data_IF_068779320059
#
_entry.id   IF_068779320059
#
_cell.length_a   1.000
_cell.length_b   1.000
_cell.length_c   1.000
_cell.angle_alpha   90.00
_cell.angle_beta   90.00
_cell.angle_gamma   90.00
#
_symmetry.space_group_name_H-M   'P 1'
#
loop_
_entity.id
_entity.type
_entity.pdbx_description
1 polymer ?
#
# COMPACT_ATOMS: atom_id res chain seq x y z
N UNK A 1 -12.86 -14.80 -11.08
CA UNK A 1 -11.77 -15.06 -12.02
C UNK A 1 -10.36 -13.97 -11.05
N UNK A 2 -9.81 -14.90 -11.32
CA UNK A 2 -8.02 -14.70 -10.26
C UNK A 2 -7.42 -14.21 -11.93
N UNK A 3 -7.44 -12.33 -11.85
CA UNK A 3 -6.87 -11.79 -12.82
C UNK A 3 -5.22 -11.87 -12.67
N UNK A 4 -4.72 -13.00 -13.08
CA UNK A 4 -3.03 -13.39 -13.29
C UNK A 4 -2.57 -12.42 -14.32
N UNK A 5 -1.81 -11.37 -13.34
CA UNK A 5 -1.39 -9.78 -14.00
C UNK A 5 0.25 -10.65 -15.55
N UNK A 6 -0.53 -10.11 -16.36
CA UNK A 6 1.19 -10.54 -17.18
C UNK A 6 1.68 -9.23 -17.49
N UNK A 7 3.33 -9.14 -17.76
CA UNK A 7 4.60 -8.51 -17.62
C UNK A 7 4.54 -7.41 -18.97
N UNK A 8 4.80 -6.41 -19.17
CA UNK A 8 4.83 -5.15 -19.94
C UNK A 8 5.55 -4.10 -19.00
N UNK A 9 6.56 -3.98 -19.30
CA UNK A 9 7.81 -3.10 -19.10
C UNK A 9 7.45 -1.29 -18.85
N UNK A 10 7.09 -0.78 -17.81
CA UNK A 10 7.71 0.43 -17.68
C UNK A 10 9.06 0.23 -16.31
N UNK A 11 9.83 0.95 -16.54
CA UNK A 11 11.40 0.90 -15.84
C UNK A 11 10.96 1.97 -14.69
N UNK A 12 10.42 1.92 -13.55
CA UNK A 12 10.74 2.72 -12.25
C UNK A 12 12.24 2.42 -11.61
N UNK A 13 12.86 4.10 -12.01
CA UNK A 13 14.28 3.92 -11.29
C UNK A 13 14.70 3.67 -10.01
N UNK A 14 14.70 2.09 -10.17
CA UNK A 14 15.05 1.41 -8.74
C UNK A 14 16.15 1.24 -7.98
N UNK A 15 17.26 2.87 -8.31
CA UNK A 15 18.34 2.73 -8.40
C UNK A 15 19.07 2.60 -6.62
N UNK A 16 18.31 3.14 -5.65
CA UNK A 16 18.73 3.23 -4.26
C UNK A 16 18.32 2.30 -3.29
N UNK A 17 17.55 1.31 -3.31
CA UNK A 17 16.72 0.84 -2.77
C UNK A 17 17.48 -0.39 -2.18
N UNK A 18 17.12 -0.90 -0.87
CA UNK A 18 17.81 -2.44 -0.23
C UNK A 18 17.08 -3.37 -0.64
N UNK A 19 16.03 -2.73 -1.29
CA UNK A 19 15.12 -4.54 -2.20
C UNK A 19 15.97 -5.31 -2.44
N UNK A 20 15.71 -6.94 -2.10
CA UNK A 20 16.14 -7.89 -3.48
C UNK A 20 15.33 -7.81 -4.43
N UNK A 21 16.05 -8.59 -5.67
CA UNK A 21 15.54 -8.86 -6.63
C UNK A 21 14.11 -8.92 -6.76
N UNK A 22 13.54 -9.76 -5.71
CA UNK A 22 11.79 -10.85 -5.43
C UNK A 22 11.11 -9.40 -5.18
N UNK A 23 11.54 -8.51 -4.37
CA UNK A 23 10.50 -7.22 -3.93
C UNK A 23 10.77 -6.38 -4.83
N UNK A 24 11.80 -6.52 -5.35
CA UNK A 24 11.69 -4.77 -6.50
C UNK A 24 10.75 -5.42 -7.69
N UNK A 25 10.88 -6.52 -8.22
CA UNK A 25 9.60 -7.19 -8.69
C UNK A 25 8.24 -7.21 -8.29
N UNK A 26 7.89 -7.03 -7.23
CA UNK A 26 7.10 -7.53 -6.35
C UNK A 26 6.45 -5.96 -6.80
N UNK A 27 7.35 -5.05 -6.50
CA UNK A 27 7.30 -3.85 -5.90
C UNK A 27 6.43 -2.80 -7.36
N UNK A 28 7.42 -3.11 -8.52
CA UNK A 28 6.56 -2.76 -9.75
C UNK A 28 4.95 -3.33 -10.16
N UNK A 29 5.08 -4.85 -9.90
CA UNK A 29 3.26 -5.21 -10.19
C UNK A 29 2.81 -4.52 -9.08
N UNK A 30 3.24 -4.60 -8.06
CA UNK A 30 2.03 -3.67 -7.33
C UNK A 30 1.72 -2.42 -7.59
N UNK A 31 2.58 -1.20 -7.72
CA UNK A 31 3.04 -0.32 -8.27
C UNK A 31 2.26 -0.31 -10.26
N UNK A 32 2.28 -0.72 -10.89
CA UNK A 32 1.80 -0.85 -12.38
C UNK A 32 0.44 -0.99 -11.86
N UNK A 33 -0.41 -2.07 -10.87
CA UNK A 33 -1.90 -2.31 -10.51
C UNK A 33 -2.44 -1.05 -10.01
N UNK A 34 -1.49 -0.22 -9.54
CA UNK A 34 -1.90 0.71 -8.20
C UNK A 34 -1.88 2.56 -9.05
N UNK A 35 -1.18 2.39 -9.92
CA UNK A 35 -0.42 3.63 -10.09
C UNK A 35 -1.67 4.85 -10.58
N UNK A 36 -2.47 4.40 -11.35
CA UNK A 36 -3.34 5.26 -11.25
C UNK A 36 -4.63 5.89 -10.18
N UNK A 37 -4.78 5.28 -9.37
CA UNK A 37 -5.37 5.00 -8.22
C UNK A 37 -4.90 5.91 -7.45
N UNK A 38 -3.29 5.98 -7.23
CA UNK A 38 -2.30 6.80 -6.30
C UNK A 38 -1.99 7.76 -7.11
N UNK A 39 -1.99 8.16 -8.54
CA UNK A 39 -2.37 9.60 -9.19
C UNK A 39 -3.44 10.40 -9.12
N UNK A 40 -4.62 9.68 -8.56
CA UNK A 40 -5.90 9.63 -8.17
C UNK A 40 -5.88 10.58 -6.85
N UNK A 41 -5.44 10.13 -5.70
CA UNK A 41 -5.14 10.29 -4.60
C UNK A 41 -4.54 11.59 -4.55
N UNK A 42 -3.14 12.23 -5.10
CA UNK A 42 -2.67 12.52 -5.13
C UNK A 42 -2.99 14.46 -5.82
N UNK A 43 -3.31 14.08 -7.08
CA UNK A 43 -3.96 14.98 -8.14
C UNK A 43 -5.08 15.75 -6.90
N UNK A 44 -5.56 15.46 -6.02
CA UNK A 44 -6.46 16.12 -4.87
C UNK A 44 -5.89 17.15 -4.15
N UNK A 45 -4.59 17.15 -3.74
CA UNK A 45 -3.64 18.10 -3.32
C UNK A 45 -3.26 18.69 -3.91
N UNK A 46 -3.21 20.64 -3.70
CA UNK A 46 -2.46 22.26 -3.74
C UNK A 46 -1.45 22.11 -3.05
N UNK A 47 -1.25 23.32 -3.02
CA UNK A 47 -0.50 23.97 -2.55
C UNK A 47 -0.92 24.39 -1.16
N UNK A 48 -2.18 24.12 -1.92
CA UNK A 48 -3.08 25.24 -0.40
C UNK A 48 -3.55 24.12 0.85
N UNK A 49 -3.61 22.85 0.60
CA UNK A 49 -3.62 21.28 0.84
C UNK A 49 -2.90 21.39 2.53
N UNK A 50 -4.13 21.34 3.58
CA UNK A 50 -3.70 21.19 5.14
C UNK A 50 -3.23 19.82 5.52
N UNK A 51 -2.39 19.95 6.72
CA UNK A 51 -2.19 19.15 7.15
C UNK A 51 -3.19 17.39 7.16
N UNK A 52 -4.54 18.05 7.09
CA UNK A 52 -5.50 16.48 7.38
C UNK A 52 -5.55 16.22 6.14
N UNK A 53 -5.73 17.10 5.44
CA UNK A 53 -5.78 16.51 3.81
C UNK A 53 -4.45 15.81 3.18
N UNK A 54 -3.17 15.72 3.67
CA UNK A 54 -1.77 15.15 3.30
C UNK A 54 -1.73 14.11 4.23
N UNK A 55 -2.07 14.16 5.42
CA UNK A 55 -2.20 12.68 6.18
C UNK A 55 -3.63 11.71 5.40
N UNK A 56 -4.42 12.52 5.23
CA UNK A 56 -5.44 11.50 4.60
C UNK A 56 -5.19 10.68 3.48
N UNK A 57 -4.29 11.43 2.58
CA UNK A 57 -4.02 11.09 1.04
C UNK A 57 -2.84 9.93 1.26
N UNK A 58 -1.80 10.04 2.66
CA UNK A 58 -0.86 9.23 3.01
C UNK A 58 -1.84 8.06 3.11
N UNK A 59 -2.61 8.45 4.02
CA UNK A 59 -2.96 6.89 4.71
C UNK A 59 -3.58 6.12 3.63
N UNK A 60 -4.88 6.94 2.85
CA UNK A 60 -5.56 6.10 1.88
C UNK A 60 -4.22 5.63 0.80
N UNK A 61 -3.34 6.39 0.67
CA UNK A 61 -2.24 5.54 -0.30
C UNK A 61 -1.95 4.30 0.28
N UNK A 62 -1.38 3.90 1.50
CA UNK A 62 -0.80 3.04 2.31
C UNK A 62 -1.68 1.68 2.20
N UNK A 63 -3.12 2.86 2.82
CA UNK A 63 -4.62 1.26 2.37
C UNK A 63 -4.58 0.61 0.90
N UNK A 64 -4.34 1.55 0.13
CA UNK A 64 -4.10 0.66 -1.08
C UNK A 64 -3.27 -0.20 -1.45
N UNK A 65 -2.10 0.24 -1.27
CA UNK A 65 -1.02 -0.51 -1.32
C UNK A 65 -0.88 -2.17 -0.60
N UNK A 66 -1.10 -1.48 0.00
CA UNK A 66 -1.24 -2.58 1.27
C UNK A 66 -2.65 -3.73 0.85
N UNK A 67 -3.85 -3.53 0.44
CA UNK A 67 -4.99 -4.01 0.14
C UNK A 67 -4.66 -4.78 -0.85
N UNK A 68 -3.72 -3.96 -2.02
CA UNK A 68 -3.35 -4.92 -3.31
C UNK A 68 -2.16 -5.59 -2.92
N UNK A 69 -1.10 -5.62 -1.92
CA UNK A 69 0.05 -6.67 -1.74
C UNK A 69 -0.84 -7.75 -1.10
N UNK A 70 -1.84 -7.53 0.18
CA UNK A 70 -2.53 -8.82 0.39
C UNK A 70 -2.80 -10.31 -0.43
N UNK A 71 -3.19 -9.50 -1.91
CA UNK A 71 -3.18 -10.42 -3.01
C UNK A 71 -2.02 -10.89 -3.48
N UNK A 72 -1.08 -10.45 -3.28
CA UNK A 72 0.35 -11.02 -3.77
C UNK A 72 0.85 -12.69 -3.00
N UNK A 73 1.18 -13.36 -4.22
CA UNK A 73 1.84 -14.71 -3.41
C UNK A 73 2.98 -14.96 -4.23
N UNK A 74 4.19 -15.10 -3.77
CA UNK A 74 5.29 -15.49 -4.47
C UNK A 74 5.26 -17.27 -4.11
N UNK A 75 5.68 -17.92 -5.41
CA UNK A 75 5.32 -19.52 -4.98
C UNK A 75 3.90 -19.91 -4.74
N UNK A 76 3.37 -19.90 -4.64
CA UNK A 76 1.95 -20.13 -4.16
C UNK A 76 1.99 -19.58 -2.44
N UNK A 77 3.09 -19.27 -1.64
CA UNK A 77 2.79 -18.65 -0.65
C UNK A 77 2.26 -16.84 -0.32
N UNK A 78 1.99 -16.96 0.49
CA UNK A 78 1.77 -15.50 1.18
C UNK A 78 2.79 -14.67 1.57
N UNK A 79 2.93 -13.51 0.85
CA UNK A 79 4.49 -13.03 1.58
C UNK A 79 4.41 -12.63 3.71
N UNK A 80 5.55 -12.88 3.93
CA UNK A 80 5.58 -12.37 5.48
C UNK A 80 4.84 -10.94 5.58
N UNK A 81 4.78 -10.68 6.82
CA UNK A 81 4.35 -9.64 7.44
C UNK A 81 5.54 -8.44 7.45
N UNK A 82 6.65 -8.88 7.41
CA UNK A 82 8.13 -8.25 7.21
C UNK A 82 8.24 -7.69 5.78
N UNK A 83 8.03 -8.84 4.54
CA UNK A 83 8.11 -8.61 2.85
C UNK A 83 6.93 -7.07 2.83
N UNK A 84 5.69 -7.43 3.45
CA UNK A 84 4.39 -6.56 3.34
C UNK A 84 5.16 -5.17 3.27
N UNK A 85 5.90 -5.21 4.78
CA UNK A 85 5.93 -3.56 5.30
C UNK A 85 6.86 -3.12 4.37
N UNK A 86 8.23 -3.28 4.38
CA UNK A 86 9.06 -2.87 3.35
C UNK A 86 8.93 -2.57 1.96
N UNK A 87 8.01 -3.58 1.16
CA UNK A 87 7.61 -3.65 -0.03
C UNK A 87 6.54 -2.16 0.08
N UNK A 88 5.20 -2.19 1.18
CA UNK A 88 4.73 -0.86 0.95
C UNK A 88 5.15 0.39 1.33
N UNK A 89 6.18 0.24 2.30
CA UNK A 89 6.69 1.98 2.19
C UNK A 89 7.87 2.06 1.46
N UNK A 90 8.41 1.58 0.35
CA UNK A 90 8.71 1.65 -0.38
C UNK A 90 8.87 1.81 -1.59
N UNK A 91 7.23 1.61 -1.70
CA UNK A 91 5.89 1.92 -3.19
C UNK A 91 5.86 2.82 -2.39
N UNK A 92 5.36 3.05 -1.67
CA UNK A 92 4.34 4.89 -1.26
C UNK A 92 5.70 5.99 -1.38
N UNK A 93 6.86 5.84 -0.69
CA UNK A 93 7.74 6.84 -1.04
C UNK A 93 7.84 6.79 -2.31
N UNK A 94 8.19 5.97 -3.35
CA UNK A 94 8.45 5.83 -4.82
C UNK A 94 7.42 7.08 -5.63
N UNK A 95 6.17 6.31 -4.85
CA UNK A 95 4.57 6.87 -5.56
C UNK A 95 5.05 8.52 -5.63
N UNK A 96 5.30 8.77 -4.38
CA UNK A 96 5.36 10.19 -3.89
C UNK A 96 6.23 10.90 -4.81
N UNK A 97 7.07 10.54 -4.95
CA UNK A 97 8.36 10.96 -5.67
C UNK A 97 8.00 10.94 -7.12
N UNK A 98 7.40 10.17 -7.30
CA UNK A 98 7.29 10.06 -9.22
C UNK A 98 6.06 10.60 -9.54
N UNK A 99 5.08 10.53 -9.10
CA UNK A 99 3.81 10.96 -9.38
C UNK A 99 2.88 12.49 -9.08
N UNK A 100 3.77 13.34 -7.89
CA UNK A 100 3.62 14.51 -7.65
C UNK A 100 4.74 15.44 -8.59
N UNK A 101 4.30 16.26 -9.46
CA UNK A 101 4.68 17.33 -10.23
C UNK A 101 5.43 18.72 -9.39
N UNK A 102 4.67 19.13 -8.68
CA UNK A 102 5.18 20.11 -7.69
C UNK A 102 6.16 19.68 -6.57
N UNK A 103 7.29 20.61 -7.10
CA UNK A 103 8.38 19.96 -5.75
C UNK A 103 7.92 20.36 -4.45
N UNK A 104 7.39 21.53 -3.96
CA UNK A 104 6.88 21.81 -2.79
C UNK A 104 6.16 21.07 -2.21
N UNK A 105 4.84 20.69 -2.87
CA UNK A 105 3.98 19.66 -2.63
C UNK A 105 4.58 18.24 -2.27
N UNK A 106 5.33 17.98 -3.19
CA UNK A 106 6.62 16.29 -2.91
C UNK A 106 7.15 16.21 -1.80
N UNK A 107 7.79 17.71 -1.35
CA UNK A 107 9.09 17.60 -0.14
C UNK A 107 7.90 17.24 1.05
N UNK A 108 7.02 18.00 0.80
CA UNK A 108 5.52 18.79 2.20
C UNK A 108 5.36 16.83 2.53
N UNK A 109 4.56 16.53 1.32
CA UNK A 109 4.47 15.06 1.29
C UNK A 109 4.98 13.88 1.91
N UNK A 110 6.32 14.07 1.05
CA UNK A 110 7.56 12.93 1.71
C UNK A 110 7.84 13.35 2.87
N UNK A 111 8.17 14.67 3.24
CA UNK A 111 8.33 15.03 5.11
C UNK A 111 7.46 14.12 5.87
N UNK A 112 6.41 14.56 5.71
CA UNK A 112 5.14 14.02 6.71
C UNK A 112 5.13 12.61 6.76
N UNK A 113 4.93 12.11 5.35
CA UNK A 113 5.72 10.47 4.87
C UNK A 113 6.61 9.81 6.01
N UNK A 114 7.75 10.18 5.76
CA UNK A 114 8.92 9.79 5.88
C UNK A 114 8.97 10.07 8.19
N UNK A 115 7.68 10.71 8.46
CA UNK A 115 7.43 11.31 9.82
C UNK A 115 6.83 9.97 10.44
N UNK A 116 5.00 9.71 9.47
CA UNK A 116 4.28 8.72 10.07
C UNK A 116 3.90 7.73 9.16
N UNK A 117 4.53 7.20 8.25
CA UNK A 117 4.27 6.44 7.15
C UNK A 117 4.62 5.23 7.85
N UNK A 118 5.26 4.50 8.50
CA UNK A 118 5.75 3.44 9.52
C UNK A 118 4.70 3.31 9.80
N UNK A 119 4.08 4.01 11.10
CA UNK A 119 2.76 4.15 12.04
C UNK A 119 1.74 4.21 11.74
N UNK A 120 1.52 4.64 10.61
CA UNK A 120 0.09 4.84 9.58
C UNK A 120 0.04 3.26 9.04
N UNK A 121 0.79 2.36 8.50
CA UNK A 121 1.01 1.44 8.03
C UNK A 121 1.00 0.52 9.06
N UNK A 122 1.46 0.35 10.59
CA UNK A 122 1.67 -0.37 11.67
C UNK A 122 -0.17 -0.37 11.74
N UNK A 123 -0.50 0.69 12.04
CA UNK A 123 -1.71 0.77 12.54
C UNK A 123 -2.99 0.82 11.40
N UNK A 124 -2.69 0.42 9.93
CA UNK A 124 -3.68 -0.50 8.85
C UNK A 124 -3.17 -2.02 9.19
N UNK A 125 -2.11 -2.55 9.33
CA UNK A 125 -2.21 -3.87 10.23
C UNK A 125 -2.53 -4.30 10.99
N UNK A 126 -3.15 -3.39 12.22
CA UNK A 126 -3.34 -3.78 13.24
C UNK A 126 -4.90 -4.24 13.04
N UNK A 127 -5.16 -3.13 12.34
CA UNK A 127 -7.02 -2.77 12.16
C UNK A 127 -7.06 -4.23 11.10
N UNK A 128 -6.89 -4.63 10.23
CA UNK A 128 -6.83 -5.49 9.19
C UNK A 128 -6.54 -7.00 10.05
N UNK A 129 -5.55 -7.15 10.85
CA UNK A 129 -5.41 -8.33 11.94
C UNK A 129 -6.82 -8.59 12.65
N UNK A 130 -7.53 -6.99 13.21
CA UNK A 130 -8.42 -7.34 14.18
C UNK A 130 -10.04 -7.45 13.69
N UNK A 131 -10.01 -6.79 12.41
CA UNK A 131 -11.29 -7.41 11.75
C UNK A 131 -11.12 -8.59 11.41
N UNK A 132 -10.11 -9.22 10.50
CA UNK A 132 -10.22 -10.47 10.33
C UNK A 132 -10.40 -12.00 11.16
N UNK A 133 -9.71 -11.60 12.19
CA UNK A 133 -10.51 -11.96 13.99
C UNK A 133 -11.67 -12.12 14.16
N UNK A 134 -12.53 -10.79 14.33
CA UNK A 134 -14.15 -10.51 14.44
C UNK A 134 -14.73 -10.93 13.36
N UNK A 135 -14.28 -10.93 12.16
CA UNK A 135 -15.49 -12.06 11.25
C UNK A 135 -15.41 -13.33 11.35
N UNK A 136 -14.41 -14.17 11.54
CA UNK A 136 -13.88 -15.45 12.22
C UNK A 136 -14.57 -16.09 13.30
N UNK A 137 -14.97 -14.82 14.42
CA UNK A 137 -15.52 -15.34 15.73
C UNK A 137 -17.30 -14.86 15.12
N UNK A 138 -17.71 -14.06 13.96
CA UNK A 138 -18.72 -13.65 13.95
C UNK A 138 -19.59 -15.35 13.48
N UNK A 139 -18.63 -15.56 12.17
CA UNK A 139 -18.77 -16.63 11.27
C UNK A 139 -19.43 -17.79 12.28
N UNK A 140 -18.26 -18.53 13.10
CA UNK A 140 -18.02 -19.60 14.27
C UNK A 140 -19.81 -19.77 15.22
N UNK A 141 -19.79 -18.18 15.42
CA UNK A 141 -21.50 -17.60 16.19
C UNK A 141 -22.62 -18.24 15.00
N UNK A 142 -22.49 -17.85 14.20
CA UNK A 142 -23.62 -18.04 13.52
C UNK A 142 -23.88 -19.66 12.86
N UNK A 143 -23.04 -20.53 12.64
CA UNK A 143 -22.65 -21.64 12.28
C UNK A 143 -22.82 -22.66 13.72
N UNK A 144 -23.11 -22.03 14.88
CA UNK A 144 -23.25 -22.83 15.93
C UNK A 144 -24.85 -22.06 16.32
N UNK A 145 -25.55 -20.80 16.06
CA UNK A 145 -26.87 -21.02 15.86
C UNK A 145 -27.91 -21.89 14.77
N UNK A 146 -27.21 -22.25 13.71
CA UNK A 146 -28.01 -22.89 12.77
C UNK A 146 -27.77 -24.63 13.18
N UNK A 147 -27.42 -25.20 14.13
CA UNK A 147 -27.29 -26.46 14.48
C UNK A 147 -28.09 -26.80 15.66
N UNK A 148 -29.19 -26.27 16.11
CA UNK A 148 -30.05 -26.37 16.33
C UNK A 148 -32.01 -26.40 15.81
#
# INVERSE_FOLDING_TARGET
MTDNIEINSMEITLNDTNLTKQQKAILQKVYTSTKTSIIDIFNKLDKDSDVAEISNSIFRTVCLVMKTIEKVKLNRKILTGEEKKIIVLELVRISIISEIEDETTKAIVLNMYNMSGEDVLETVIDVTRNVNVTLKRGISKLFKCCKN
#
